data_IF_795544014489
#
_entry.id   IF_795544014489
#
_cell.length_a   1.000
_cell.length_b   1.000
_cell.length_c   1.000
_cell.angle_alpha   90.00
_cell.angle_beta   90.00
_cell.angle_gamma   90.00
#
_symmetry.space_group_name_H-M   'P 1'
#
loop_
_entity.id
_entity.type
_entity.pdbx_description
1 polymer ?
#
# COMPACT_ATOMS: atom_id res chain seq x y z
N UNK A 1 21.41 5.71 -16.78
CA UNK A 1 20.88 6.23 -15.75
C UNK A 1 19.24 6.47 -16.56
N UNK A 2 18.37 6.66 -15.05
CA UNK A 2 17.08 7.15 -16.09
C UNK A 2 15.67 5.47 -15.66
N UNK A 3 16.07 4.30 -14.73
CA UNK A 3 15.20 3.48 -14.43
C UNK A 3 14.56 4.05 -13.03
N UNK A 4 15.22 5.27 -12.41
CA UNK A 4 14.85 5.45 -11.16
C UNK A 4 13.77 6.43 -11.06
N UNK A 5 13.58 7.31 -12.31
CA UNK A 5 12.66 8.40 -12.13
C UNK A 5 11.49 8.66 -12.25
N UNK A 6 11.02 7.20 -12.48
CA UNK A 6 9.50 7.41 -12.42
C UNK A 6 8.75 6.27 -11.28
N UNK A 7 9.68 6.34 -10.31
CA UNK A 7 8.85 5.90 -8.60
C UNK A 7 7.95 6.77 -8.14
N UNK A 8 6.81 6.52 -8.77
CA UNK A 8 5.76 7.43 -8.30
C UNK A 8 5.44 6.95 -6.59
N UNK A 9 5.68 7.98 -5.91
CA UNK A 9 5.22 8.24 -4.88
C UNK A 9 3.83 7.82 -4.86
N UNK A 10 3.44 7.25 -3.36
CA UNK A 10 1.97 7.10 -2.60
C UNK A 10 2.05 7.60 -1.48
N UNK A 11 1.00 8.82 -1.75
CA UNK A 11 0.06 9.03 -0.36
C UNK A 11 -0.39 8.29 0.16
N UNK A 12 -1.22 8.87 0.83
CA UNK A 12 -2.15 7.86 2.03
C UNK A 12 -3.23 7.73 0.94
N UNK A 13 -4.01 8.70 0.07
CA UNK A 13 -5.06 8.36 -0.67
C UNK A 13 -4.76 7.27 -1.49
N UNK A 14 -3.00 7.25 -2.61
CA UNK A 14 -2.90 6.02 -3.34
C UNK A 14 -3.23 4.95 -2.68
N UNK A 15 -2.90 4.71 -1.37
CA UNK A 15 -2.41 3.40 -0.64
C UNK A 15 -3.80 2.86 -0.31
N UNK A 16 -4.73 3.52 0.29
CA UNK A 16 -6.10 3.62 0.17
C UNK A 16 -7.03 2.99 -1.29
N UNK A 17 -6.67 3.58 -2.07
CA UNK A 17 -7.10 2.88 -3.73
C UNK A 17 -6.60 1.79 -3.89
N UNK A 18 -5.29 1.41 -2.85
CA UNK A 18 -4.76 -0.43 -3.49
C UNK A 18 -5.79 -1.14 -3.07
N UNK A 19 -5.26 -0.80 -1.40
CA UNK A 19 -5.89 -1.86 -0.91
C UNK A 19 -7.78 -2.07 -1.09
N UNK A 20 -8.33 -1.11 -1.26
CA UNK A 20 -9.58 -1.02 -1.80
C UNK A 20 -9.95 -1.83 -3.22
N UNK A 21 -8.99 -1.49 -4.22
CA UNK A 21 -9.08 -2.77 -5.25
C UNK A 21 -8.68 -4.25 -4.96
N UNK A 22 -7.64 -4.52 -3.91
CA UNK A 22 -7.08 -5.46 -3.70
C UNK A 22 -8.56 -6.64 -2.98
N UNK A 23 -9.27 -5.47 -2.24
CA UNK A 23 -10.45 -5.88 -1.29
C UNK A 23 -11.21 -6.51 -2.30
N UNK A 24 -11.60 -5.78 -3.32
CA UNK A 24 -12.85 -6.01 -4.68
C UNK A 24 -12.09 -7.30 -4.74
N UNK A 25 -10.73 -7.51 -5.64
CA UNK A 25 -10.64 -8.75 -6.07
C UNK A 25 -10.72 -9.88 -5.44
N UNK A 26 -10.90 -10.23 -3.65
CA UNK A 26 -10.36 -11.23 -3.20
C UNK A 26 -12.31 -11.56 -2.86
N UNK A 27 -12.62 -10.60 -2.65
CA UNK A 27 -14.24 -10.82 -2.71
C UNK A 27 -14.84 -11.24 -4.38
N UNK A 28 -14.00 -10.83 -5.39
CA UNK A 28 -14.81 -11.44 -6.82
C UNK A 28 -14.32 -13.30 -6.94
N UNK A 29 -13.02 -13.39 -6.15
CA UNK A 29 -12.45 -14.60 -5.78
C UNK A 29 -13.05 -15.61 -4.72
N UNK A 30 -13.68 -14.94 -4.00
CA UNK A 30 -14.45 -15.55 -2.37
C UNK A 30 -13.42 -15.97 -1.38
N UNK A 31 -12.41 -15.26 -1.51
CA UNK A 31 -11.12 -15.07 -0.70
C UNK A 31 -10.96 -14.07 0.85
N UNK A 32 -10.70 -14.45 1.54
CA UNK A 32 -10.44 -13.50 2.68
C UNK A 32 -9.23 -13.69 3.26
N UNK A 33 -8.41 -12.46 3.33
CA UNK A 33 -7.08 -12.48 3.88
C UNK A 33 -6.76 -11.01 4.57
N UNK A 34 -5.88 -11.70 5.74
CA UNK A 34 -5.61 -10.24 6.44
C UNK A 34 -4.35 -9.66 5.99
N UNK A 35 -4.02 -8.54 6.43
CA UNK A 35 -2.91 -7.78 5.63
C UNK A 35 -2.28 -7.08 6.91
N UNK A 36 -1.06 -7.35 7.29
CA UNK A 36 -0.21 -6.62 8.37
C UNK A 36 1.11 -5.84 7.32
N UNK A 37 0.95 -4.25 7.77
CA UNK A 37 1.59 -3.65 7.06
C UNK A 37 2.91 -3.05 7.84
N UNK A 38 3.91 -3.41 7.35
CA UNK A 38 5.14 -2.62 8.15
C UNK A 38 5.94 -0.86 7.17
N UNK A 39 7.14 -1.14 8.21
CA UNK A 39 7.84 0.80 7.78
C UNK A 39 7.53 1.43 6.99
N UNK A 40 7.82 2.01 5.81
CA UNK A 40 7.35 3.50 5.24
C UNK A 40 5.65 3.58 5.03
N UNK A 41 4.96 2.51 4.57
CA UNK A 41 3.67 2.45 4.25
C UNK A 41 2.77 2.72 5.48
N UNK A 42 3.52 2.16 7.11
CA UNK A 42 2.64 2.31 8.13
C UNK A 42 2.84 4.01 8.65
N UNK A 43 4.30 3.99 8.26
CA UNK A 43 4.30 5.54 8.96
C UNK A 43 3.26 6.66 8.01
N UNK A 44 3.42 6.27 6.89
CA UNK A 44 2.28 7.04 5.66
C UNK A 44 1.02 6.83 6.31
N UNK A 45 0.56 5.70 6.66
CA UNK A 45 -1.05 5.25 6.76
C UNK A 45 -1.52 5.43 7.72
N UNK A 46 -0.96 5.58 9.01
CA UNK A 46 -1.46 5.66 10.48
C UNK A 46 -0.84 7.00 10.94
N UNK A 47 0.53 6.66 11.03
CA UNK A 47 1.54 7.95 11.92
C UNK A 47 1.16 9.18 11.28
N UNK A 48 0.64 9.50 10.12
CA UNK A 48 0.65 10.97 8.99
C UNK A 48 2.20 11.64 9.86
N UNK A 49 2.80 11.13 9.59
CA UNK A 49 4.80 11.08 9.44
C UNK A 49 5.26 11.31 8.62
N UNK A 50 4.74 10.81 7.77
CA UNK A 50 5.66 10.40 6.33
C UNK A 50 4.41 11.15 4.98
N UNK A 51 4.66 11.63 3.76
CA UNK A 51 3.76 12.17 3.41
C UNK A 51 3.23 11.37 2.17
N UNK A 52 4.56 10.39 1.84
CA UNK A 52 4.35 9.15 0.69
C UNK A 52 5.34 8.39 0.96
N UNK A 53 5.22 6.90 0.31
CA UNK A 53 6.20 5.99 0.94
C UNK A 53 6.50 5.73 -0.89
N UNK A 54 7.12 4.70 -1.03
CA UNK A 54 7.49 4.18 -2.44
C UNK A 54 7.03 2.80 -2.74
N UNK A 55 6.73 2.19 -1.68
CA UNK A 55 6.41 0.60 -1.50
C UNK A 55 5.92 0.25 -0.54
N UNK A 56 5.18 -1.15 -0.51
CA UNK A 56 4.48 -1.26 0.23
C UNK A 56 4.95 -2.72 0.91
N UNK A 57 5.18 -2.94 2.16
CA UNK A 57 5.87 -3.79 3.05
C UNK A 57 4.73 -4.12 3.90
N UNK A 58 4.44 -5.83 3.24
CA UNK A 58 3.37 -5.98 3.88
C UNK A 58 3.28 -8.02 4.05
N UNK A 59 2.73 -8.50 5.22
CA UNK A 59 2.72 -9.80 5.21
C UNK A 59 1.41 -9.74 5.12
N UNK A 60 0.95 -11.09 4.37
CA UNK A 60 -0.65 -11.96 3.66
C UNK A 60 -0.89 -12.77 4.72
N UNK A 61 -1.43 -13.24 5.78
CA UNK A 61 -2.21 -14.18 6.30
C UNK A 61 -3.54 -14.71 6.52
#
# INVERSE_FOLDING_TARGET
MDALNNIKLMDKSKLLQIFDYLNERLKENQLQLEITIYDGSIMTMVYDNRPATKDIDCVFS
#
